data_IF_866118840193
#
_entry.id   IF_866118840193
#
_cell.length_a   1.000
_cell.length_b   1.000
_cell.length_c   1.000
_cell.angle_alpha   90.00
_cell.angle_beta   90.00
_cell.angle_gamma   90.00
#
_symmetry.space_group_name_H-M   'P 1'
#
loop_
_entity.id
_entity.type
_entity.pdbx_description
1 polymer ?
#
# COMPACT_ATOMS: atom_id res chain seq x y z
N UNK A 1 -5.99 -12.76 -0.05
CA UNK A 1 -5.96 -11.54 0.60
C UNK A 1 -6.99 -10.87 -0.12
N UNK A 2 -7.82 -10.58 0.14
CA UNK A 2 -9.07 -9.98 -0.58
C UNK A 2 -9.14 -8.14 0.03
N UNK A 3 -8.00 -7.47 -0.17
CA UNK A 3 -7.95 -5.91 -0.03
C UNK A 3 -8.69 -5.29 -0.42
N UNK A 4 -8.46 -5.47 -2.24
CA UNK A 4 -9.11 -4.82 -2.75
C UNK A 4 -9.35 -5.59 -4.51
N UNK A 5 -10.14 -4.94 -5.06
CA UNK A 5 -10.94 -5.85 -6.65
C UNK A 5 -8.90 -5.89 -7.05
N UNK A 6 -9.10 -6.65 -8.36
CA UNK A 6 -7.92 -7.05 -9.14
C UNK A 6 -7.45 -6.00 -10.37
N UNK A 7 -8.93 -5.34 -10.82
CA UNK A 7 -8.55 -4.26 -11.89
C UNK A 7 -8.09 -2.91 -10.96
N UNK A 8 -8.46 -2.77 -9.74
CA UNK A 8 -7.73 -1.53 -8.88
C UNK A 8 -6.44 -1.88 -8.61
N UNK A 9 -6.10 -3.44 -8.52
CA UNK A 9 -4.79 -2.97 -8.38
C UNK A 9 -3.62 -3.13 -9.20
N UNK A 10 -4.17 -3.37 -10.54
CA UNK A 10 -3.17 -3.13 -11.62
C UNK A 10 -3.24 -1.99 -12.50
N UNK A 11 -4.52 -0.85 -11.90
CA UNK A 11 -4.18 0.55 -12.23
C UNK A 11 -3.52 1.09 -11.40
N UNK A 12 -3.18 0.31 -10.29
CA UNK A 12 -2.12 1.28 -9.19
C UNK A 12 -0.99 0.55 -9.72
N UNK A 13 -0.42 -0.74 -9.69
CA UNK A 13 0.24 -1.14 -10.20
C UNK A 13 0.93 -0.48 -11.79
N UNK A 14 0.92 -0.47 -12.70
CA UNK A 14 0.86 0.49 -13.82
C UNK A 14 1.04 1.91 -13.86
N UNK A 15 0.24 2.18 -13.00
CA UNK A 15 0.39 4.08 -12.79
C UNK A 15 1.86 4.05 -11.83
N UNK A 16 2.33 3.03 -11.42
CA UNK A 16 3.51 2.92 -10.40
C UNK A 16 3.38 3.88 -8.83
N UNK A 17 1.99 3.72 -8.54
CA UNK A 17 1.62 4.31 -7.47
C UNK A 17 2.09 3.34 -5.73
N UNK A 18 2.64 3.90 -4.96
CA UNK A 18 2.45 3.32 -3.94
C UNK A 18 1.23 3.19 -2.94
N UNK A 19 1.06 1.65 -2.95
CA UNK A 19 -0.13 1.57 -1.86
C UNK A 19 0.22 0.83 -0.55
N UNK A 20 -0.67 1.85 0.81
CA UNK A 20 -0.14 0.84 2.02
C UNK A 20 -1.18 0.78 2.48
N UNK A 21 -1.41 -0.76 2.79
CA UNK A 21 -2.81 -1.19 3.55
C UNK A 21 -2.12 -1.73 4.74
N UNK A 22 -3.12 -0.61 5.79
CA UNK A 22 -3.44 -0.71 7.01
C UNK A 22 -4.20 -0.39 7.65
N UNK A 23 -4.57 -1.18 9.11
CA UNK A 23 -5.51 -1.15 9.85
C UNK A 23 -5.57 0.09 10.42
N UNK A 24 -7.04 0.90 9.81
CA UNK A 24 -7.86 1.92 10.17
C UNK A 24 -8.32 1.86 11.82
N UNK A 25 -8.76 0.77 12.04
CA UNK A 25 -9.70 0.85 13.78
C UNK A 25 -8.42 0.87 14.87
N UNK A 26 -7.03 0.96 14.68
CA UNK A 26 -5.97 0.73 15.47
C UNK A 26 -5.62 2.24 16.01
N UNK A 27 -5.89 2.73 16.59
CA UNK A 27 -5.71 3.85 17.13
C UNK A 27 -4.25 4.23 16.71
N UNK A 28 -4.05 6.01 16.11
CA UNK A 28 -2.73 6.11 16.11
C UNK A 28 -2.52 5.96 14.54
N UNK A 29 -2.87 4.43 14.13
CA UNK A 29 -2.10 3.82 12.60
C UNK A 29 -2.43 5.13 11.51
N UNK A 30 -2.92 5.60 11.75
CA UNK A 30 -3.80 6.80 10.48
C UNK A 30 -1.84 7.84 10.54
N UNK A 31 -1.80 8.46 11.46
CA UNK A 31 -0.42 9.30 12.31
C UNK A 31 0.72 8.80 11.38
N UNK A 32 0.57 7.21 12.00
CA UNK A 32 2.30 6.74 11.69
C UNK A 32 2.07 6.38 10.21
N UNK A 33 1.30 6.02 9.62
CA UNK A 33 1.06 5.91 8.26
C UNK A 33 1.65 6.81 7.16
N UNK A 34 1.47 8.40 7.66
CA UNK A 34 1.78 9.84 7.19
C UNK A 34 2.96 9.88 7.57
N UNK A 35 3.51 9.88 8.82
CA UNK A 35 4.95 10.02 9.45
C UNK A 35 5.93 8.83 8.26
N UNK A 36 5.67 7.89 7.50
CA UNK A 36 6.22 6.79 7.01
C UNK A 36 6.76 5.93 7.68
N UNK A 37 6.17 5.74 8.73
CA UNK A 37 6.33 4.73 9.69
C UNK A 37 5.95 3.29 8.73
N UNK A 38 7.09 2.11 8.95
CA UNK A 38 6.70 0.91 8.65
C UNK A 38 5.25 0.36 9.42
N UNK A 39 4.04 0.61 9.08
CA UNK A 39 3.01 -0.05 9.05
C UNK A 39 2.14 -0.84 8.26
N UNK A 40 1.93 -2.14 8.58
CA UNK A 40 0.88 -2.92 7.42
C UNK A 40 2.02 -3.30 6.24
N UNK A 41 1.19 -3.50 5.14
CA UNK A 41 2.05 -3.84 3.99
C UNK A 41 1.93 -2.92 3.09
N UNK A 42 2.95 -2.70 2.58
CA UNK A 42 3.07 -1.66 1.19
C UNK A 42 3.22 -2.39 0.55
N UNK A 43 2.95 -1.98 -0.84
CA UNK A 43 2.39 -3.02 -2.41
C UNK A 43 3.23 -1.47 -2.78
N UNK A 44 4.15 -2.27 -3.56
CA UNK A 44 5.16 -1.37 -4.76
C UNK A 44 5.43 -2.15 -6.20
N UNK A 45 5.31 -1.53 -7.18
CA UNK A 45 6.23 -2.12 -8.42
C UNK A 45 7.60 -2.04 -8.04
N UNK A 46 8.12 -3.33 -7.78
CA UNK A 46 9.74 -3.42 -7.75
C UNK A 46 10.19 -3.70 -9.06
N UNK A 47 10.09 -2.67 -9.28
CA UNK A 47 10.91 -2.57 -11.07
C UNK A 47 12.42 -3.37 -10.33
N UNK A 48 12.80 -4.61 -10.86
CA UNK A 48 13.66 -5.11 -10.83
C UNK A 48 14.38 -4.35 -12.12
N UNK A 49 15.51 -3.85 -11.46
CA UNK A 49 16.23 -3.39 -12.68
C UNK A 49 17.21 -4.37 -13.04
N UNK A 50 17.01 -5.34 -13.97
CA UNK A 50 17.77 -6.04 -14.87
C UNK A 50 17.79 -5.55 -16.16
#
# INVERSE_FOLDING_TARGET
LKVMDATAITLCMDNNLPLVVFNLTEPGNLKRVVLGEKIGTVVKHDAVLN
#
